data_IF_464193577582
#
_entry.id   IF_464193577582
#
_cell.length_a   1.000
_cell.length_b   1.000
_cell.length_c   1.000
_cell.angle_alpha   90.00
_cell.angle_beta   90.00
_cell.angle_gamma   90.00
#
_symmetry.space_group_name_H-M   'P 1'
#
loop_
_entity.id
_entity.type
_entity.pdbx_description
1 polymer ?
#
# COMPACT_ATOMS: atom_id res chain seq x y z
N UNK A 1 -14.65 7.52 -12.28
CA UNK A 1 -15.04 6.64 -11.98
C UNK A 1 -14.70 6.76 -10.80
N UNK A 2 -15.45 6.62 -9.50
CA UNK A 2 -15.58 7.19 -7.95
C UNK A 2 -15.07 5.56 -7.19
N UNK A 3 -13.95 5.73 -7.05
CA UNK A 3 -13.63 4.17 -6.03
C UNK A 3 -14.08 4.46 -4.74
N UNK A 4 -14.96 3.24 -4.56
CA UNK A 4 -15.18 2.95 -3.48
C UNK A 4 -14.70 2.61 -2.33
N UNK A 5 -14.78 3.29 -1.08
CA UNK A 5 -14.10 3.00 -0.18
C UNK A 5 -14.43 1.29 0.56
N UNK A 6 -13.85 0.50 0.85
CA UNK A 6 -13.88 -0.97 1.53
C UNK A 6 -13.49 -0.82 2.83
N UNK A 7 -14.93 -1.08 3.52
CA UNK A 7 -14.84 -1.06 4.75
C UNK A 7 -14.80 -2.24 5.26
N UNK A 8 -13.84 -1.64 6.47
CA UNK A 8 -13.50 -2.79 7.38
C UNK A 8 -11.52 -3.21 6.52
N UNK A 9 -11.50 -2.59 5.46
CA UNK A 9 -9.97 -2.79 5.04
C UNK A 9 -9.33 -1.77 5.43
N UNK A 10 -7.68 -2.12 6.00
CA UNK A 10 -6.71 -1.52 6.40
C UNK A 10 -5.47 -1.80 5.97
N UNK A 11 -4.50 -0.77 6.04
CA UNK A 11 -2.97 -1.21 5.85
C UNK A 11 -2.49 -0.58 7.43
N UNK A 12 -1.37 -2.39 7.82
CA UNK A 12 -1.12 -2.05 9.35
C UNK A 12 0.44 -2.21 9.20
N UNK A 13 1.10 -1.37 10.08
CA UNK A 13 2.43 -1.47 9.91
C UNK A 13 3.27 -1.96 11.31
N UNK A 14 3.80 -2.79 11.10
CA UNK A 14 5.00 -3.98 11.64
C UNK A 14 6.83 -3.30 11.69
N UNK A 15 7.38 -2.83 13.02
CA UNK A 15 8.47 -2.97 13.22
C UNK A 15 9.16 -4.08 13.37
N UNK A 16 9.75 -4.87 13.53
CA UNK A 16 10.39 -6.10 13.64
C UNK A 16 9.73 -6.63 14.56
N UNK A 17 8.43 -7.10 13.81
CA UNK A 17 7.30 -7.87 13.87
C UNK A 17 6.40 -7.23 15.35
N UNK A 18 6.39 -6.23 15.80
CA UNK A 18 5.53 -5.69 16.70
C UNK A 18 4.20 -4.38 15.95
N UNK A 19 3.02 -4.60 16.26
CA UNK A 19 2.58 -3.42 15.58
C UNK A 19 2.64 -2.00 16.14
N UNK A 20 2.70 -1.49 14.88
CA UNK A 20 3.42 0.09 15.22
C UNK A 20 1.40 0.76 15.16
N UNK A 21 0.62 -0.42 14.82
CA UNK A 21 -1.01 0.19 14.16
C UNK A 21 -1.44 0.31 13.10
N UNK A 22 -2.36 0.76 12.84
CA UNK A 22 -3.20 1.44 11.46
C UNK A 22 -2.54 2.38 10.67
N UNK A 23 -2.32 2.31 9.24
CA UNK A 23 -1.92 4.06 8.86
C UNK A 23 -2.44 3.79 8.16
N UNK A 24 -4.04 3.26 7.75
CA UNK A 24 -4.88 3.14 6.45
C UNK A 24 -6.15 2.64 6.86
N UNK A 25 -7.22 3.09 7.27
CA UNK A 25 -8.36 2.70 7.30
C UNK A 25 -9.44 2.59 6.03
N UNK A 26 -10.41 1.70 5.60
CA UNK A 26 -11.05 1.96 4.57
C UNK A 26 -10.62 2.38 3.27
N UNK A 27 -9.77 2.35 3.10
CA UNK A 27 -9.41 1.90 1.44
C UNK A 27 -9.86 2.23 0.25
N UNK A 28 -9.67 2.71 -0.80
CA UNK A 28 -10.45 2.74 -1.87
C UNK A 28 -10.23 1.57 -2.96
N UNK A 29 -11.07 0.85 -3.05
CA UNK A 29 -11.09 -0.71 -4.07
C UNK A 29 -9.65 -0.40 -5.51
N UNK A 30 -9.30 -1.45 -5.75
CA UNK A 30 -8.04 -1.36 -6.21
C UNK A 30 -7.25 -2.11 -6.10
N UNK A 31 -6.19 -2.62 -7.01
CA UNK A 31 -4.88 -3.46 -6.86
C UNK A 31 -4.06 -2.50 -6.46
N UNK A 32 -3.33 -2.68 -4.92
CA UNK A 32 -2.01 -2.70 -4.75
C UNK A 32 -1.09 -3.45 -4.58
N UNK A 33 0.52 -2.43 -5.33
CA UNK A 33 1.60 -3.65 -5.43
C UNK A 33 2.34 -2.82 -4.56
N UNK A 34 3.32 -3.87 -3.31
CA UNK A 34 4.26 -3.07 -2.96
C UNK A 34 5.49 -2.14 -3.16
N UNK A 35 5.62 -1.07 -2.79
CA UNK A 35 6.28 -0.53 -3.35
C UNK A 35 7.44 0.67 -2.78
N UNK A 36 8.68 0.87 -2.77
CA UNK A 36 9.69 1.61 -1.82
C UNK A 36 9.97 3.00 -2.56
N UNK A 37 10.37 3.61 -2.01
CA UNK A 37 10.81 5.50 -2.84
C UNK A 37 12.07 4.79 -1.75
N UNK A 38 13.18 5.94 -2.38
CA UNK A 38 14.22 6.26 -2.13
C UNK A 38 14.65 7.22 -2.36
N UNK A 39 15.21 7.99 -1.37
CA UNK A 39 15.69 9.09 -1.22
C UNK A 39 17.23 9.13 -0.70
N UNK A 40 18.18 9.83 -1.35
CA UNK A 40 19.68 9.72 -1.24
C UNK A 40 20.32 11.57 -1.14
N UNK A 41 20.67 11.34 -0.25
CA UNK A 41 21.18 13.07 0.17
C UNK A 41 23.02 12.97 -1.10
N UNK A 42 23.25 14.31 -1.03
CA UNK A 42 24.88 14.13 -1.80
C UNK A 42 25.87 13.80 -0.63
N UNK A 43 26.87 13.29 -1.10
CA UNK A 43 27.41 12.76 -0.27
C UNK A 43 27.05 11.54 1.01
N UNK A 44 26.50 11.14 0.87
CA UNK A 44 25.71 10.27 1.76
C UNK A 44 25.77 8.55 0.98
N UNK A 45 25.67 7.85 1.88
CA UNK A 45 25.87 6.10 1.31
C UNK A 45 24.57 6.41 0.32
N UNK A 46 24.29 5.34 -0.40
CA UNK A 46 22.78 5.09 -1.13
C UNK A 46 21.46 4.37 0.02
N UNK A 47 21.12 5.50 -0.34
CA UNK A 47 19.64 4.37 0.69
C UNK A 47 19.35 3.08 -0.19
N UNK A 48 19.30 1.70 0.48
CA UNK A 48 19.06 0.55 -0.31
C UNK A 48 17.99 -0.29 0.75
N UNK A 49 16.97 -0.89 -0.21
CA UNK A 49 15.71 -1.31 0.48
C UNK A 49 15.97 -2.50 -0.11
N UNK A 50 15.94 -3.68 0.60
CA UNK A 50 15.19 -5.41 0.30
C UNK A 50 14.02 -5.72 0.57
N UNK A 51 12.82 -6.11 -0.92
CA UNK A 51 11.91 -6.63 -0.37
C UNK A 51 12.18 -7.88 -0.18
N UNK A 52 11.60 -8.66 0.84
CA UNK A 52 11.64 -9.66 1.42
C UNK A 52 9.92 -10.46 0.97
N UNK A 53 9.91 -11.22 0.21
CA UNK A 53 8.09 -11.70 -0.35
C UNK A 53 8.21 -13.22 0.53
N UNK A 54 8.67 -13.09 1.42
CA UNK A 54 8.92 -14.95 2.35
C UNK A 54 9.00 -16.14 1.18
N UNK A 55 8.75 -17.12 1.73
CA UNK A 55 8.27 -17.64 2.94
C UNK A 55 8.79 -17.32 4.18
N UNK A 56 9.86 -17.19 4.39
CA UNK A 56 10.66 -17.21 5.40
C UNK A 56 10.99 -15.40 5.77
N UNK A 57 10.67 -15.30 7.06
CA UNK A 57 10.15 -13.83 7.60
C UNK A 57 11.52 -13.72 8.80
N UNK A 58 12.23 -12.86 8.93
CA UNK A 58 13.34 -12.31 10.41
C UNK A 58 12.28 -12.47 11.14
N UNK A 59 11.30 -11.24 11.14
CA UNK A 59 9.82 -11.14 11.80
C UNK A 59 8.51 -10.97 11.91
N UNK A 60 8.11 -12.08 11.87
CA UNK A 60 7.23 -12.21 11.53
C UNK A 60 5.86 -12.12 12.98
N UNK A 61 4.81 -10.92 12.52
CA UNK A 61 4.28 -10.65 13.72
C UNK A 61 3.85 -11.56 14.04
N UNK A 62 3.48 -11.77 16.01
CA UNK A 62 2.89 -12.67 16.84
C UNK A 62 1.10 -12.16 16.90
N UNK A 63 0.93 -10.53 16.43
CA UNK A 63 -0.49 -10.19 16.20
C UNK A 63 -0.69 -9.22 15.36
N UNK A 64 -2.09 -9.26 15.54
CA UNK A 64 -2.50 -8.73 13.65
C UNK A 64 -3.67 -8.28 14.44
N UNK A 65 -3.75 -7.26 15.54
CA UNK A 65 -4.78 -6.52 15.75
C UNK A 65 -6.08 -7.03 15.61
N UNK A 66 -6.41 -8.19 15.28
CA UNK A 66 -7.66 -9.14 15.04
C UNK A 66 -7.93 -8.48 13.67
N UNK A 67 -6.74 -8.46 12.77
CA UNK A 67 -7.02 -8.30 11.67
C UNK A 67 -6.68 -9.94 11.41
N UNK A 68 -7.11 -10.55 10.14
CA UNK A 68 -7.08 -12.13 9.32
C UNK A 68 -5.54 -12.38 9.22
N UNK A 69 -4.51 -13.04 9.38
CA UNK A 69 -3.63 -13.39 9.25
C UNK A 69 -3.22 -13.06 7.65
N UNK A 70 -2.32 -12.46 7.06
CA UNK A 70 -2.12 -12.62 5.96
C UNK A 70 -0.98 -13.33 5.17
N UNK A 71 -1.59 -13.77 3.66
CA UNK A 71 -0.58 -14.80 3.26
C UNK A 71 0.81 -13.90 2.72
N UNK A 72 2.01 -14.76 2.56
CA UNK A 72 3.19 -14.52 2.38
C UNK A 72 2.57 -14.10 0.38
N UNK A 73 4.02 -13.01 -0.13
CA UNK A 73 3.62 -11.95 -1.01
C UNK A 73 4.24 -12.80 -2.65
N UNK A 74 4.81 -14.06 -2.09
CA UNK A 74 5.96 -15.18 -2.58
C UNK A 74 4.83 -16.42 -3.52
N UNK A 75 3.12 -16.10 -2.52
CA UNK A 75 2.25 -16.61 -3.12
C UNK A 75 1.42 -16.63 -3.97
N UNK A 76 1.47 -14.74 -4.35
CA UNK A 76 0.65 -14.28 -4.92
C UNK A 76 0.88 -14.67 -6.71
N UNK A 77 -0.52 -15.07 -7.70
CA UNK A 77 -0.09 -15.45 -8.68
C UNK A 77 0.41 -14.53 -9.95
N UNK A 78 1.59 -14.89 -10.74
CA UNK A 78 1.75 -13.68 -11.42
C UNK A 78 0.43 -13.57 -12.33
N UNK A 79 0.08 -12.03 -12.42
CA UNK A 79 -1.11 -12.07 -13.25
C UNK A 79 -1.10 -11.10 -14.67
N UNK A 80 0.38 -10.90 -15.34
CA UNK A 80 0.92 -10.44 -16.26
C UNK A 80 0.86 -8.68 -15.77
N UNK A 81 1.26 -8.43 -16.98
CA UNK A 81 1.40 -6.81 -16.90
C UNK A 81 0.47 -6.15 -17.87
N UNK A 82 -0.79 -5.93 -17.73
CA UNK A 82 -1.96 -5.39 -18.19
C UNK A 82 -1.39 -4.11 -19.13
N UNK A 83 -1.68 -4.01 -20.17
CA UNK A 83 -0.64 -2.54 -20.78
C UNK A 83 -1.90 -1.77 -21.10
N UNK A 84 -3.00 -1.68 -20.13
CA UNK A 84 -4.27 -1.15 -20.35
C UNK A 84 -3.58 0.17 -19.87
N UNK A 85 -3.37 1.38 -20.28
CA UNK A 85 -3.21 2.55 -20.01
C UNK A 85 -4.24 2.85 -19.12
N UNK A 86 -3.82 3.36 -17.33
CA UNK A 86 -4.45 4.08 -16.52
C UNK A 86 -4.98 4.98 -16.83
N UNK A 87 -6.74 4.79 -16.92
CA UNK A 87 -7.46 6.61 -17.25
C UNK A 87 -6.64 7.18 -16.51
N UNK A 88 -6.02 8.64 -17.24
CA UNK A 88 -5.80 9.94 -17.31
C UNK A 88 -6.40 10.61 -16.34
N UNK A 89 -6.21 10.86 -14.96
CA UNK A 89 -7.37 11.76 -14.07
C UNK A 89 -6.85 13.43 -14.21
N UNK A 90 -7.68 13.92 -15.01
CA UNK A 90 -7.91 14.60 -15.42
C UNK A 90 -8.38 15.60 -13.74
N UNK A 91 -7.36 16.42 -13.50
CA UNK A 91 -7.02 17.34 -12.34
C UNK A 91 -8.49 18.84 -12.02
N UNK A 92 -8.77 18.87 -14.06
CA UNK A 92 -9.26 20.31 -13.74
C UNK A 92 -11.15 20.55 -13.37
N UNK A 93 -11.25 19.08 -13.07
CA UNK A 93 -12.70 19.04 -12.79
C UNK A 93 -13.28 18.77 -11.02
N UNK A 94 -12.95 19.66 -10.79
CA UNK A 94 -13.50 20.14 -8.94
C UNK A 94 -13.14 21.28 -8.54
N UNK A 95 -13.50 22.42 -8.67
CA UNK A 95 -13.86 23.77 -7.99
C UNK A 95 -15.11 24.60 -8.25
N UNK A 96 -16.07 23.49 -8.88
CA UNK A 96 -17.05 24.32 -9.42
C UNK A 96 -18.88 24.22 -7.41
N UNK A 97 -18.44 23.79 -6.83
CA UNK A 97 -19.71 23.19 -6.15
C UNK A 97 -19.46 23.76 -4.41
N UNK A 98 -18.47 24.84 -3.96
CA UNK A 98 -18.29 25.65 -2.79
C UNK A 98 -18.07 27.29 -3.65
N UNK A 99 -19.20 27.81 -3.72
CA UNK A 99 -19.76 29.02 -3.53
C UNK A 99 -21.99 29.03 -4.19
N UNK A 100 -22.33 28.59 -2.95
CA UNK A 100 -23.47 29.73 -3.05
C UNK A 100 -24.12 29.30 -1.96
N UNK A 101 -24.48 30.11 -1.31
CA UNK A 101 -25.03 30.74 -0.11
C UNK A 101 -26.87 31.06 -0.58
#
# INVERSE_FOLDING_TARGET
>A
MIMNLIAGSCISFFKNGISQGIAYRDIHGGRFYPAASMYTLPNQQNCEVKFNFGPDFECFPSDFDNCPVPRPMVEVPYHGYDNRPEPKIDSTKGNDAVNNA
#
